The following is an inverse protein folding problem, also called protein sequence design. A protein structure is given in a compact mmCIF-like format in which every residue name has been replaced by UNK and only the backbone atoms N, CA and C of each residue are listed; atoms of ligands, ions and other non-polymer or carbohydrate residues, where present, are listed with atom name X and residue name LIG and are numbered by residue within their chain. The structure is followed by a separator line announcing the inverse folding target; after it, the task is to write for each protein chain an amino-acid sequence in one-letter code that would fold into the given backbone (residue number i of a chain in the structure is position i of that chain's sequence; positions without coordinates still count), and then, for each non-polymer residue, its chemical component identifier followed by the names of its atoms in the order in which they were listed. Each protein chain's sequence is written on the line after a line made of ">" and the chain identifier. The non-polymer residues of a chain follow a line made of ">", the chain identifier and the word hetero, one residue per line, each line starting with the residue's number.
data_IF_365199419360
#
_entry.id   IF_365199419360
#
_cell.length_a   1.000
_cell.length_b   1.000
_cell.length_c   1.000
_cell.angle_alpha   90.00
_cell.angle_beta   90.00
_cell.angle_gamma   90.00
#
_symmetry.space_group_name_H-M   'P 1'
#
loop_
_entity.id
_entity.type
_entity.pdbx_description
1 polymer ?
#
# COMPACT_ATOMS: atom_id res chain seq x y z
N UNK A 1 8.99 10.36 -2.11
CA UNK A 1 7.57 10.28 -0.99
C UNK A 1 7.51 9.17 -0.18
N UNK A 2 8.63 8.47 0.15
CA UNK A 2 8.97 7.23 0.78
C UNK A 2 9.73 8.25 2.59
N UNK A 3 11.03 9.03 2.20
CA UNK A 3 11.30 9.29 3.08
C UNK A 3 10.48 10.92 3.67
N UNK A 4 9.82 11.23 3.07
CA UNK A 4 8.47 12.28 3.34
C UNK A 4 7.51 11.77 3.99
N UNK A 5 6.98 10.44 4.14
CA UNK A 5 6.22 9.39 4.96
C UNK A 5 6.91 8.81 6.54
N UNK A 6 8.22 8.51 6.19
CA UNK A 6 8.46 8.32 7.30
C UNK A 6 8.78 9.44 8.43
N UNK A 7 9.30 10.84 7.78
CA UNK A 7 9.20 12.19 9.08
C UNK A 7 8.20 12.66 9.26
N UNK A 8 6.99 11.87 8.68
CA UNK A 8 5.67 12.52 9.26
C UNK A 8 5.17 11.65 9.93
N UNK A 9 5.36 10.51 9.67
CA UNK A 9 5.13 9.40 11.15
C UNK A 9 5.89 10.07 12.78
N UNK A 10 7.36 10.09 12.24
CA UNK A 10 8.20 10.17 13.20
C UNK A 10 7.42 11.34 14.19
N UNK A 11 7.35 12.71 13.37
CA UNK A 11 7.26 13.87 13.78
C UNK A 11 5.57 14.61 14.02
N UNK A 12 4.54 13.68 13.55
CA UNK A 12 3.42 14.11 13.48
C UNK A 12 2.45 13.15 14.02
N UNK A 13 2.51 11.98 13.36
CA UNK A 13 1.65 10.90 13.51
C UNK A 13 0.89 10.71 15.08
N UNK A 14 1.86 10.29 16.31
CA UNK A 14 1.55 10.41 17.14
C UNK A 14 0.87 11.88 18.02
N UNK A 15 1.35 12.70 17.81
CA UNK A 15 0.50 13.59 18.22
C UNK A 15 -0.70 13.94 17.77
N UNK A 16 -0.93 13.60 16.60
CA UNK A 16 -2.62 13.80 16.02
C UNK A 16 -3.33 12.90 16.77
N UNK A 17 -2.82 11.32 16.87
CA UNK A 17 -3.77 10.15 17.42
C UNK A 17 -4.15 10.10 18.59
N UNK A 18 -2.65 10.98 19.64
CA UNK A 18 -2.98 10.82 21.32
C UNK A 18 -3.64 12.45 21.79
N UNK A 19 -4.30 13.12 20.43
CA UNK A 19 -5.32 14.53 20.37
C UNK A 19 -7.29 14.19 21.30
N UNK A 20 -7.07 14.93 22.46
CA UNK A 20 -8.15 14.40 22.84
C UNK A 20 -9.07 14.98 22.49
N UNK A 21 -9.41 16.31 21.75
CA UNK A 21 -10.40 16.91 20.98
C UNK A 21 -10.46 16.20 20.04
N UNK A 22 -10.31 14.86 19.12
CA UNK A 22 -10.62 14.44 18.35
C UNK A 22 -11.53 12.91 18.87
N UNK A 23 -12.55 13.10 18.15
CA UNK A 23 -13.79 12.12 18.37
C UNK A 23 -13.42 10.53 17.81
N UNK A 24 -13.59 9.41 18.20
CA UNK A 24 -13.56 8.42 17.05
C UNK A 24 -13.72 7.94 15.77
N UNK A 25 -14.16 8.48 15.35
CA UNK A 25 -14.11 8.90 14.13
C UNK A 25 -13.15 9.21 13.17
N UNK A 26 -12.87 10.65 13.63
CA UNK A 26 -11.66 11.48 13.52
C UNK A 26 -10.41 10.76 13.76
N UNK A 27 -10.20 10.13 14.80
CA UNK A 27 -9.10 8.97 15.09
C UNK A 27 -8.64 7.77 14.59
N UNK A 28 -9.99 7.44 14.10
CA UNK A 28 -10.36 6.19 13.32
C UNK A 28 -10.05 6.66 11.66
N UNK A 29 -10.32 7.57 11.14
CA UNK A 29 -9.74 8.21 10.00
C UNK A 29 -8.68 8.78 9.46
N UNK A 30 -7.59 9.43 10.82
CA UNK A 30 -6.79 9.73 10.60
C UNK A 30 -5.93 8.53 10.44
N UNK A 31 -5.68 7.83 11.27
CA UNK A 31 -4.76 6.46 11.16
C UNK A 31 -5.18 5.77 10.19
N UNK A 32 -6.39 5.31 9.60
CA UNK A 32 -6.84 4.52 8.48
C UNK A 32 -6.53 5.47 7.16
N UNK A 33 -6.08 6.52 6.94
CA UNK A 33 -5.51 7.51 5.98
C UNK A 33 -3.98 7.44 6.09
N UNK A 34 -3.70 7.43 7.08
CA UNK A 34 -2.19 7.27 7.03
C UNK A 34 -1.64 5.59 6.85
N UNK A 35 -2.36 4.50 7.84
CA UNK A 35 -1.99 3.42 7.17
C UNK A 35 -2.04 2.98 5.79
N UNK A 36 -3.29 3.57 4.97
CA UNK A 36 -3.32 3.43 3.59
C UNK A 36 -1.99 4.03 2.90
N UNK A 37 -1.72 5.27 3.42
CA UNK A 37 -0.63 6.26 2.59
C UNK A 37 0.81 5.00 2.69
N UNK A 38 0.57 4.29 3.45
CA UNK A 38 2.17 3.33 4.04
C UNK A 38 1.89 2.07 3.01
N UNK A 39 0.61 1.65 2.82
CA UNK A 39 1.13 0.53 2.67
C UNK A 39 1.41 0.84 1.15
N UNK A 40 0.90 1.97 0.61
CA UNK A 40 1.18 2.93 -0.80
C UNK A 40 3.00 2.54 -1.14
N UNK A 41 3.39 3.09 -0.08
CA UNK A 41 4.82 3.65 -0.12
C UNK A 41 6.13 2.96 0.35
N UNK A 42 5.36 1.93 1.28
CA UNK A 42 6.57 1.07 2.00
C UNK A 42 6.28 -0.18 1.27
N UNK A 43 5.46 -0.31 0.45
CA UNK A 43 5.61 -1.87 -0.04
C UNK A 43 5.59 -1.42 -1.66
N UNK A 44 5.65 -2.46 -2.50
CA UNK A 44 5.21 -2.28 -3.94
C UNK A 44 4.11 -1.69 -4.38
N UNK A 45 3.31 -0.98 -4.51
CA UNK A 45 2.03 -0.52 -4.54
C UNK A 45 1.35 -1.22 -5.42
N UNK A 46 0.29 -1.84 -5.17
CA UNK A 46 -0.33 -2.98 -5.63
C UNK A 46 -2.03 -1.96 -6.24
N UNK A 47 -2.67 -2.56 -6.72
CA UNK A 47 -4.64 -1.92 -7.57
C UNK A 47 -4.72 -2.06 -5.92
N UNK A 48 -5.97 -0.83 -6.09
CA UNK A 48 -7.43 -0.51 -5.01
C UNK A 48 -7.79 -1.85 -4.51
N UNK A 49 -7.93 -2.81 -5.98
CA UNK A 49 -8.74 -3.82 -5.72
C UNK A 49 -8.18 -5.16 -4.48
N UNK A 50 -6.83 -4.92 -4.12
CA UNK A 50 -6.31 -5.74 -3.69
C UNK A 50 -6.72 -5.31 -2.26
N UNK A 51 -7.13 -4.26 -1.89
CA UNK A 51 -6.99 -3.67 -0.20
C UNK A 51 -8.55 -3.52 -0.33
N UNK A 52 -9.37 -3.13 -1.01
CA UNK A 52 -10.72 -2.53 -1.05
C UNK A 52 -11.40 -3.46 0.05
N UNK A 53 -11.32 -5.00 -0.03
CA UNK A 53 -12.42 -6.02 0.45
C UNK A 53 -11.78 -7.01 1.17
N UNK A 54 -10.33 -5.91 1.45
CA UNK A 54 -9.26 -6.72 2.53
C UNK A 54 -10.17 -7.62 4.23
N UNK A 55 -9.83 -8.48 4.53
CA UNK A 55 -10.22 -8.76 5.80
C UNK A 55 -9.42 -9.40 6.61
N UNK A 56 -9.19 -8.69 7.96
CA UNK A 56 -8.61 -8.79 9.00
C UNK A 56 -8.62 -10.14 9.58
N UNK A 57 -7.77 -11.51 9.23
CA UNK A 57 -7.60 -12.55 10.50
C UNK A 57 -6.30 -12.42 11.12
N UNK A 58 -6.64 -13.53 12.72
CA UNK A 58 -5.95 -14.06 12.89
C UNK A 58 -5.37 -15.42 12.92
N UNK A 59 -4.07 -15.37 12.41
CA UNK A 59 -3.30 -16.97 12.27
C UNK A 59 -3.30 -17.66 13.40
N UNK A 60 -4.29 -18.44 13.66
CA UNK A 60 -4.41 -19.14 14.44
C UNK A 60 -3.85 -20.62 14.87
N UNK A 61 -2.62 -20.94 15.48
CA UNK A 61 -1.38 -21.60 15.70
C UNK A 61 -2.25 -23.31 15.64
N UNK A 62 -3.42 -23.33 15.34
CA UNK A 62 -4.55 -24.56 15.59
C UNK A 62 -5.56 -25.03 14.87
N UNK A 63 -5.44 -24.21 13.68
CA UNK A 63 -6.18 -24.26 12.29
C UNK A 63 -5.64 -24.15 11.03
N UNK A 64 -5.91 -25.09 10.85
CA UNK A 64 -5.37 -25.75 9.20
C UNK A 64 -6.25 -25.09 8.10
N UNK A 65 -7.54 -24.44 8.89
CA UNK A 65 -8.07 -24.18 8.08
C UNK A 65 -7.71 -23.29 6.63
N UNK A 66 -8.09 -23.44 5.76
CA UNK A 66 -7.68 -23.28 4.41
C UNK A 66 -8.28 -21.72 4.10
N UNK A 67 -8.07 -20.36 3.35
CA UNK A 67 -8.01 -19.23 3.05
C UNK A 67 -9.78 -19.18 2.29
N UNK A 68 -10.10 -18.57 2.39
CA UNK A 68 -11.26 -18.82 1.43
C UNK A 68 -10.82 -17.76 0.41
N UNK A 69 -10.71 -18.44 -0.95
CA UNK A 69 -9.96 -17.56 -1.69
C UNK A 69 -10.93 -16.45 -2.55
N UNK A 70 -11.96 -16.16 -2.02
CA UNK A 70 -13.23 -15.08 -2.45
C UNK A 70 -12.38 -14.07 -1.83
N UNK A 71 -11.60 -13.98 -1.08
CA UNK A 71 -11.00 -12.80 -0.01
C UNK A 71 -10.20 -12.41 -0.03
N UNK A 72 -9.19 -11.22 0.00
CA UNK A 72 -8.06 -10.98 0.73
C UNK A 72 -7.62 -10.71 1.75
N UNK A 73 -6.53 -11.39 2.21
CA UNK A 73 -6.30 -11.17 3.80
C UNK A 73 -5.31 -10.07 4.54
N UNK A 74 -5.45 -9.74 5.52
CA UNK A 74 -4.25 -9.46 6.31
C UNK A 74 -4.22 -10.02 7.54
N UNK A 75 -3.33 -11.37 7.60
CA UNK A 75 -2.97 -12.06 8.56
C UNK A 75 -2.57 -11.37 9.62
N UNK A 76 -2.90 -11.49 11.07
CA UNK A 76 -1.70 -11.26 12.15
C UNK A 76 -1.43 -12.49 12.84
N UNK A 77 0.24 -12.70 11.94
CA UNK A 77 1.07 -13.58 12.86
C UNK A 77 1.59 -13.87 14.47
N UNK A 78 1.10 -12.84 14.99
CA UNK A 78 1.74 -12.69 16.19
C UNK A 78 3.04 -11.87 16.02
N UNK A 79 3.67 -11.52 17.46
CA UNK A 79 5.09 -11.03 17.53
C UNK A 79 5.18 -9.43 16.44
N UNK A 80 4.16 -9.17 16.12
CA UNK A 80 4.26 -7.79 15.33
C UNK A 80 4.17 -8.18 14.22
N UNK A 81 4.50 -9.18 13.65
CA UNK A 81 4.62 -10.34 12.23
C UNK A 81 2.95 -10.19 11.64
N UNK A 82 2.79 -9.43 10.44
CA UNK A 82 1.69 -9.71 9.76
C UNK A 82 2.08 -10.30 7.91
N UNK A 83 0.97 -10.65 7.41
CA UNK A 83 1.04 -11.12 6.28
C UNK A 83 -0.17 -10.11 5.74
N UNK A 84 0.19 -10.12 4.44
CA UNK A 84 -0.83 -9.66 3.20
C UNK A 84 -1.03 -11.23 2.39
N UNK A 85 -2.04 -11.74 2.00
CA UNK A 85 -2.44 -12.42 1.13
C UNK A 85 -3.78 -12.41 -0.03
N UNK A 86 -3.04 -11.99 -0.66
CA UNK A 86 -4.16 -11.85 -2.12
C UNK A 86 -4.57 -12.99 -2.76
N UNK A 87 -5.75 -13.62 -3.10
CA UNK A 87 -6.11 -14.09 -3.59
C UNK A 87 -7.38 -13.78 -4.59
N UNK A 88 -7.71 -12.04 -4.82
CA UNK A 88 -8.83 -11.54 -5.96
C UNK A 88 -8.02 -10.21 -5.90
N UNK A 89 -7.36 -10.10 -7.44
CA UNK A 89 -7.10 -9.18 -8.22
C UNK A 89 -7.07 -9.69 -9.58
N UNK A 90 -6.67 -8.54 -10.20
CA UNK A 90 -7.03 -8.20 -11.64
C UNK A 90 -6.35 -9.85 -12.96
N UNK A 91 -5.40 -10.24 -12.39
CA UNK A 91 -4.41 -11.05 -12.97
C UNK A 91 -4.22 -12.66 -12.25
N UNK A 92 -4.93 -12.73 -10.99
CA UNK A 92 -5.28 -13.67 -9.98
C UNK A 92 -5.20 -15.03 -10.59
N UNK A 93 -6.03 -15.18 -11.75
CA UNK A 93 -6.22 -16.63 -12.33
C UNK A 93 -4.76 -16.89 -13.16
N UNK A 94 -3.86 -15.90 -13.42
CA UNK A 94 -2.86 -16.62 -13.98
C UNK A 94 -1.55 -16.46 -13.06
N UNK A 95 -1.57 -15.67 -12.34
CA UNK A 95 -0.55 -15.35 -11.23
C UNK A 95 -0.88 -16.56 -9.94
N UNK A 96 -1.75 -16.83 -9.77
CA UNK A 96 -2.59 -17.29 -8.28
C UNK A 96 -2.79 -16.63 -7.37
N UNK A 97 -2.24 -17.29 -6.11
CA UNK A 97 -2.15 -16.76 -5.18
C UNK A 97 -0.92 -15.69 -4.66
N UNK A 98 -1.05 -14.66 -4.15
CA UNK A 98 0.58 -13.70 -3.56
C UNK A 98 0.16 -13.85 -2.14
N UNK A 99 1.80 -13.75 -1.17
CA UNK A 99 1.81 -13.63 -0.29
C UNK A 99 2.80 -12.65 -0.15
N UNK A 100 2.87 -12.01 0.75
CA UNK A 100 3.94 -10.96 1.14
C UNK A 100 3.74 -10.64 2.88
N UNK A 101 4.87 -11.11 3.64
CA UNK A 101 5.40 -10.86 4.81
C UNK A 101 6.02 -9.57 5.32
N UNK A 102 5.12 -8.67 6.33
CA UNK A 102 5.68 -7.65 6.66
C UNK A 102 6.35 -7.51 8.01
N UNK A 103 7.58 -7.53 8.37
CA UNK A 103 8.14 -7.55 9.01
C UNK A 103 8.29 -6.65 9.99
N UNK A 104 8.38 -7.20 11.14
CA UNK A 104 8.00 -5.89 12.94
C UNK A 104 8.81 -4.88 12.34
N UNK A 105 10.10 -4.15 12.16
CA UNK A 105 10.65 -3.02 11.63
C UNK A 105 9.95 -2.66 10.79
N UNK A 106 9.06 -2.49 9.76
CA UNK A 106 8.30 -1.70 8.99
C UNK A 106 7.70 -1.24 9.21
N UNK A 107 7.31 0.37 8.90
CA UNK A 107 6.34 1.35 9.82
C UNK A 107 4.65 0.94 9.70
N UNK A 108 4.18 -0.14 9.15
CA UNK A 108 3.23 -0.74 8.60
C UNK A 108 2.89 -1.77 10.11
N UNK A 109 3.97 -2.16 10.18
CA UNK A 109 4.12 -3.16 11.67
C UNK A 109 3.74 -2.33 12.58
N UNK A 110 4.44 -0.91 12.89
CA UNK A 110 4.17 -0.45 14.12
C UNK A 110 3.16 0.61 14.32
N UNK A 111 2.30 0.63 12.78
CA UNK A 111 1.25 1.16 13.08
C UNK A 111 -0.37 0.70 13.40
N UNK A 112 -0.09 -0.58 12.68
CA UNK A 112 -1.32 -2.12 12.68
C UNK A 112 -1.26 -2.45 14.07
N UNK A 113 -1.01 -2.44 14.99
CA UNK A 113 -1.85 -2.46 16.45
C UNK A 113 -2.62 -1.49 16.90
N UNK A 114 -2.29 -0.34 16.86
CA UNK A 114 -2.93 0.82 16.82
C UNK A 114 -4.11 0.87 16.05
N UNK A 115 -3.82 0.82 14.91
CA UNK A 115 -5.27 1.36 13.58
C UNK A 115 -6.36 -0.02 13.91
N UNK A 116 -5.92 -1.59 14.26
CA UNK A 116 -7.15 -2.25 14.91
C UNK A 116 -7.60 -1.81 16.12
N UNK A 117 -6.83 -1.46 17.28
CA UNK A 117 -7.89 -1.07 18.30
C UNK A 117 -8.82 0.38 18.16
N UNK A 118 -7.99 1.20 17.38
CA UNK A 118 -8.86 2.31 16.92
C UNK A 118 -10.25 2.11 16.27
N UNK A 119 -9.89 1.22 15.33
CA UNK A 119 -10.61 0.65 14.16
C UNK A 119 -11.59 -0.13 14.97
N UNK A 120 -11.65 -0.76 16.15
CA UNK A 120 -12.20 -1.85 16.36
C UNK A 120 -13.69 -0.84 17.50
N UNK A 121 -12.59 -0.28 18.38
CA UNK A 121 -13.53 0.91 19.22
C UNK A 121 -14.91 1.67 18.32
N UNK A 122 -14.11 2.15 17.03
CA UNK A 122 -15.20 3.02 16.38
C UNK A 122 -15.89 2.09 15.71
N UNK A 123 -15.90 0.75 15.10
CA UNK A 123 -16.62 -0.11 14.55
C UNK A 123 -18.00 -0.18 15.53
N UNK A 124 -17.56 -0.91 16.12
CA UNK A 124 -18.37 -1.20 17.93
C UNK A 124 -18.78 -2.70 16.96
N UNK A 125 -18.60 -3.22 16.41
CA UNK A 125 -19.27 -4.44 15.71
C UNK A 125 -17.93 -5.45 15.29
N UNK A 126 -17.99 -6.81 16.27
CA UNK A 126 -16.62 -7.82 16.44
C UNK A 126 -17.04 -8.71 15.23
N UNK A 127 -18.32 -8.75 13.93
CA UNK A 127 -18.58 -9.49 12.76
C UNK A 127 -17.77 -8.46 11.90
N UNK A 128 -17.78 -7.37 11.76
CA UNK A 128 -16.96 -6.65 10.62
C UNK A 128 -15.58 -6.64 10.79
N UNK A 129 -14.96 -8.04 9.90
CA UNK A 129 -13.71 -7.79 9.73
C UNK A 129 -12.84 -7.07 8.60
N UNK A 130 -13.91 -6.30 7.92
CA UNK A 130 -12.69 -5.66 6.44
C UNK A 130 -12.00 -4.25 7.23
N UNK A 131 -10.72 -4.49 6.47
CA UNK A 131 -9.73 -3.77 6.75
C UNK A 131 -10.19 -2.16 6.71
N UNK A 132 -10.80 -1.60 5.69
CA UNK A 132 -11.26 -0.41 5.42
C UNK A 132 -12.72 -0.03 5.14
N UNK A 133 -12.92 0.63 6.53
CA UNK A 133 -14.55 0.91 5.92
C UNK A 133 -14.56 2.92 6.14
N UNK A 134 -15.55 2.46 6.02
CA UNK A 134 -16.55 4.19 5.29
C UNK A 134 -16.53 5.00 6.80
N UNK A 135 -17.56 6.35 6.62
CA UNK A 135 -17.87 6.52 8.23
C UNK A 135 -19.31 6.55 8.36
N UNK A 136 -19.88 5.66 7.54
CA UNK A 136 -20.80 4.96 7.67
C UNK A 136 -20.87 3.08 8.41
N UNK A 137 -19.35 2.84 8.14
CA UNK A 137 -18.47 1.19 8.57
C UNK A 137 -19.16 0.60 7.91
N UNK A 138 -19.42 1.25 7.13
CA UNK A 138 -19.50 0.27 5.59
C UNK A 138 -17.86 0.10 4.56
N UNK A 139 -18.00 -0.99 4.26
CA UNK A 139 -16.52 -1.20 3.02
C UNK A 139 -16.64 -0.04 2.16
N UNK A 140 -15.14 0.80 2.47
CA UNK A 140 -14.99 1.58 1.68
C UNK A 140 -14.66 1.12 0.11
N UNK A 141 -15.15 1.78 -1.07
CA UNK A 141 -15.74 1.63 -2.49
C UNK A 141 -13.83 2.39 -2.86
N UNK A 142 -13.44 1.94 -4.22
CA UNK A 142 -12.31 1.99 -4.94
C UNK A 142 -12.44 3.76 -4.73
N UNK A 143 -13.41 4.59 -4.98
CA UNK A 143 -13.95 6.20 -4.89
C UNK A 143 -13.09 6.44 -3.46
N UNK A 144 -13.29 5.90 -2.64
CA UNK A 144 -13.20 6.43 -0.92
C UNK A 144 -11.73 6.08 -1.13
N UNK A 145 -11.24 5.28 -1.01
CA UNK A 145 -9.72 4.38 -0.94
C UNK A 145 -8.88 5.68 -1.92
N UNK A 146 -9.40 6.27 -2.97
CA UNK A 146 -8.48 6.86 -4.13
C UNK A 146 -8.88 8.56 -3.55
N UNK A 147 -9.50 9.00 -3.15
CA UNK A 147 -10.13 10.39 -2.69
C UNK A 147 -9.18 10.60 -1.33
N UNK A 148 -9.34 8.72 -0.74
CA UNK A 148 -8.92 9.03 0.71
C UNK A 148 -7.04 8.87 0.81
N UNK A 149 -6.23 8.54 -0.49
CA UNK A 149 -4.89 8.98 -0.82
C UNK A 149 -4.59 10.35 -1.47
N UNK A 150 -5.59 10.73 -2.02
CA UNK A 150 -5.49 11.99 -2.98
C UNK A 150 -5.08 13.04 -1.37
N UNK A 151 -6.10 12.87 -0.26
CA UNK A 151 -6.24 14.01 0.57
C UNK A 151 -5.08 13.37 1.34
N UNK A 152 -4.10 12.33 1.59
CA UNK A 152 -3.28 12.13 2.73
C UNK A 152 -1.85 12.67 2.04
N UNK A 153 -1.76 12.20 0.73
CA UNK A 153 -0.62 12.69 -0.18
C UNK A 153 -0.87 14.08 -0.27
N UNK A 154 -1.48 15.18 -0.60
CA UNK A 154 -1.70 16.71 -0.14
C UNK A 154 -1.01 16.52 1.03
N UNK A 155 -1.52 16.23 2.23
CA UNK A 155 -1.11 16.78 3.53
C UNK A 155 0.50 16.10 4.22
N UNK A 156 1.00 15.29 3.47
CA UNK A 156 1.99 14.54 3.66
C UNK A 156 3.37 15.60 2.94
N UNK A 157 2.59 15.24 1.61
CA UNK A 157 3.75 15.79 0.49
C UNK A 157 3.27 17.07 -0.20
N UNK A 158 2.16 18.00 0.19
CA UNK A 158 1.61 18.99 -0.81
C UNK A 158 1.27 18.90 -2.27
N UNK A 159 0.90 17.33 -2.75
CA UNK A 159 0.37 17.08 -3.73
C UNK A 159 -0.69 15.83 -3.59
N UNK A 160 -1.41 16.01 -4.59
CA UNK A 160 -2.53 15.06 -4.59
C UNK A 160 -2.14 14.09 -5.48
N UNK A 161 -2.10 12.40 -4.75
CA UNK A 161 -1.82 11.88 -5.78
C UNK A 161 -2.45 10.55 -5.62
N UNK A 162 -2.67 10.28 -7.20
CA UNK A 162 -4.03 9.15 -7.25
C UNK A 162 -2.76 7.57 -7.18
N UNK A 163 -3.67 6.59 -7.22
CA UNK A 163 -3.23 4.81 -7.25
C UNK A 163 -2.56 5.14 -8.03
N UNK A 164 -2.53 5.78 -9.43
CA UNK A 164 -1.81 5.09 -10.60
C UNK A 164 -0.56 5.84 -10.61
N UNK A 165 -0.35 7.61 -10.21
CA UNK A 165 0.50 8.04 -10.12
C UNK A 165 1.90 7.64 -8.94
N UNK A 166 1.17 7.13 -7.69
CA UNK A 166 2.27 6.56 -6.94
C UNK A 166 3.11 4.95 -7.25
N UNK A 167 1.88 4.68 -8.50
CA UNK A 167 2.52 3.50 -9.30
C UNK A 167 3.34 3.66 -10.53
N UNK A 168 3.23 4.95 -10.96
CA UNK A 168 4.60 5.39 -11.93
C UNK A 168 5.57 5.65 -11.03
N UNK A 169 6.04 6.74 -9.97
CA UNK A 169 6.63 7.31 -9.40
C UNK A 169 7.60 5.85 -8.83
N UNK A 170 6.59 4.85 -7.84
CA UNK A 170 7.62 3.50 -7.54
C UNK A 170 8.80 2.90 -8.66
N UNK A 171 7.79 2.76 -10.04
CA UNK A 171 8.12 1.83 -10.85
C UNK A 171 9.42 2.41 -11.62
N UNK A 172 9.15 3.70 -11.93
CA UNK A 172 10.53 4.89 -12.16
C UNK A 172 11.54 5.09 -11.12
N UNK A 173 11.19 4.51 -9.93
CA UNK A 173 12.25 4.70 -9.27
C UNK A 173 13.36 3.38 -9.38
N UNK A 174 12.11 2.74 -8.97
CA UNK A 174 12.74 1.02 -9.09
C UNK A 174 13.76 0.83 -10.64
N UNK A 175 13.19 0.73 -11.55
CA UNK A 175 13.88 0.47 -12.26
C UNK A 175 14.93 1.81 -12.65
N UNK A 176 14.98 2.77 -11.87
CA UNK A 176 16.58 3.79 -12.20
C UNK A 176 17.80 2.99 -11.23
N UNK A 177 17.23 2.05 -10.21
CA UNK A 177 18.46 1.25 -10.11
C UNK A 177 18.82 -0.42 -10.60
N UNK A 178 20.01 -0.74 -9.63
CA UNK A 178 20.33 -2.19 -11.46
C UNK A 178 19.55 -3.04 -10.33
N UNK A 179 18.53 -3.78 -10.48
CA UNK A 179 17.86 -4.66 -10.25
C UNK A 179 17.71 -5.82 -11.12
N UNK A 180 18.26 -7.16 -10.42
CA UNK A 180 17.83 -8.91 -11.55
C UNK A 180 16.46 -8.56 -12.15
N UNK A 181 16.52 -9.38 -13.32
CA UNK A 181 15.21 -9.50 -13.74
C UNK A 181 14.63 -10.77 -12.47
N UNK A 182 15.08 -11.36 -11.65
CA UNK A 182 13.88 -12.30 -10.59
C UNK A 182 13.31 -10.91 -9.81
N UNK A 183 14.47 -9.67 -9.15
CA UNK A 183 13.59 -9.29 -8.38
C UNK A 183 12.33 -8.15 -8.50
N UNK A 184 12.46 -7.57 -10.37
CA UNK A 184 11.76 -7.27 -11.34
C UNK A 184 10.39 -8.14 -11.73
N UNK A 185 10.78 -9.33 -11.62
CA UNK A 185 9.32 -10.39 -11.42
C UNK A 185 8.98 -10.27 -10.35
N UNK A 186 9.52 -10.51 -9.41
CA UNK A 186 8.80 -10.57 -7.47
C UNK A 186 8.34 -8.97 -7.50
N UNK A 187 8.77 -7.93 -7.80
CA UNK A 187 7.61 -6.75 -7.46
C UNK A 187 6.60 -6.73 -8.70
N UNK A 188 6.74 -7.09 -9.91
CA UNK A 188 5.31 -6.81 -10.87
C UNK A 188 4.22 -7.71 -10.50
N UNK A 189 5.01 -9.16 -9.76
CA UNK A 189 3.94 -9.98 -9.38
C UNK A 189 3.38 -9.66 -8.15
N UNK A 190 4.25 -8.58 -7.23
CA UNK A 190 3.06 -8.66 -6.23
C UNK A 190 2.50 -7.38 -6.28
N UNK A 191 2.84 -6.46 -7.49
CA UNK A 191 1.82 -5.09 -8.33
C UNK A 191 0.64 -5.72 -8.89
N UNK A 192 0.53 -7.04 -8.67
CA UNK A 192 -0.75 -7.77 -9.49
C UNK A 192 -0.29 -7.73 -11.22
N UNK A 193 1.06 -7.84 -11.54
CA UNK A 193 0.90 -7.55 -12.72
C UNK A 193 2.29 -8.80 -13.69
N UNK A 194 1.86 -9.23 -14.85
CA UNK A 194 2.95 -10.16 -15.28
C UNK A 194 4.15 -9.43 -15.84
N UNK A 195 5.21 -9.95 -15.20
CA UNK A 195 6.26 -9.22 -16.08
C UNK A 195 6.61 -9.11 -17.18
N UNK A 196 6.28 -7.97 -17.78
CA UNK A 196 6.56 -7.97 -18.70
C UNK A 196 8.12 -6.79 -19.12
N UNK A 197 9.33 -6.49 -19.70
CA UNK A 197 10.19 -5.40 -20.00
C UNK A 197 9.56 -4.26 -20.19
N UNK A 198 8.64 -4.38 -21.39
CA UNK A 198 7.80 -3.21 -21.96
C UNK A 198 7.24 -2.78 -21.62
N UNK A 199 5.78 -3.56 -20.52
CA UNK A 199 5.36 -2.97 -19.77
C UNK A 199 5.55 -1.82 -18.61
N UNK A 200 6.78 -2.49 -17.97
CA UNK A 200 7.50 -1.76 -17.08
C UNK A 200 8.19 -0.78 -17.72
N UNK A 201 8.75 -0.73 -18.87
CA UNK A 201 9.41 0.38 -19.68
C UNK A 201 8.36 1.55 -19.96
N UNK A 202 7.10 1.16 -20.21
CA UNK A 202 5.46 2.22 -20.62
C UNK A 202 5.24 2.84 -19.16
N UNK A 203 5.63 2.31 -17.60
CA UNK A 203 5.99 2.95 -16.29
C UNK A 203 7.11 3.47 -16.40
N UNK A 204 7.87 3.70 -16.68
CA UNK A 204 9.03 4.56 -16.53
C UNK A 204 9.25 5.91 -17.11
N UNK A 205 8.63 6.82 -16.58
CA UNK A 205 8.68 8.23 -17.15
C UNK A 205 10.02 9.30 -17.18
N UNK A 206 10.76 8.53 -16.52
CA UNK A 206 12.55 8.96 -16.45
C UNK A 206 12.94 8.15 -17.57
N UNK A 207 12.34 8.18 -18.59
CA UNK A 207 13.03 8.11 -20.16
C UNK A 207 14.41 8.55 -20.25
N UNK A 208 15.47 8.24 -20.18
CA UNK A 208 16.28 9.69 -20.61
C UNK A 208 16.29 10.13 -21.98
N UNK A 209 16.02 11.18 -22.38
CA UNK A 209 15.84 11.99 -23.71
C UNK A 209 17.64 11.02 -24.20
N UNK A 210 17.87 10.65 -25.21
CA UNK A 210 19.16 10.24 -25.87
C UNK A 210 18.58 11.49 -27.31
N UNK A 211 19.30 12.33 -26.74
CA UNK A 211 19.34 13.23 -28.09
C UNK A 211 20.48 12.74 -29.17
N UNK A 212 20.20 12.63 -30.18
CA UNK A 212 21.19 12.31 -31.00
C UNK A 212 21.85 13.02 -31.32
N UNK A 213 23.15 14.02 -30.99
CA UNK A 213 23.62 14.62 -31.32
C UNK A 213 24.48 13.44 -32.47
N UNK A 214 25.17 13.95 -33.55
CA UNK A 214 25.95 13.37 -34.96
C UNK A 214 27.23 13.58 -34.36
N UNK A 215 27.64 14.68 -33.09
CA UNK A 215 29.03 14.41 -32.59
C UNK A 215 28.71 14.23 -31.27
N UNK A 216 29.09 12.93 -30.84
CA UNK A 216 29.28 11.97 -29.89
C UNK A 216 29.07 12.50 -28.58
N UNK A 217 27.90 13.33 -27.83
CA UNK A 217 27.66 13.49 -26.77
C UNK A 217 26.57 13.02 -26.47
N UNK A 218 26.21 12.19 -25.64
CA UNK A 218 24.77 12.04 -25.02
C UNK A 218 24.88 13.09 -23.47
N UNK A 219 24.14 13.77 -23.97
CA UNK A 219 23.21 14.62 -22.78
C UNK A 219 22.09 14.32 -22.29
N UNK A 220 21.78 13.60 -20.97
CA UNK A 220 21.03 12.86 -20.56
C UNK A 220 20.34 14.27 -19.52
N UNK A 221 19.25 14.99 -19.89
CA UNK A 221 18.35 15.53 -19.13
C UNK A 221 17.10 14.98 -18.79
N UNK A 222 16.81 15.77 -17.33
CA UNK A 222 15.33 15.16 -16.75
C UNK A 222 14.84 16.31 -16.44
N UNK A 223 13.75 16.20 -16.98
CA UNK A 223 12.83 17.29 -16.63
C UNK A 223 11.42 16.92 -15.39
#
# INVERSE_FOLDING_TARGET
>A
LKDKVKDFFENEFYQYLNNDKLNDYQKYKWIRDFLLLTLYTELPPARIGNYQFMVIKNKNKRSGTSLNKKHNYLMINGNNTYELVFNQYKTSQYLGQIDHTIDENNIISKILPRYIEVRDNFINNKKNLTLFVNKEKRDMTQSNITDTLKYITRKVVDKELSVNLIRHIFISDYLSLNHTIEEKRQIANFMGQTYDATMMEKYNKKKPVVEDNKNDKIIVSFD
#
